data_IF_562245330551
#
_entry.id   IF_562245330551
#
_cell.length_a   1.000
_cell.length_b   1.000
_cell.length_c   1.000
_cell.angle_alpha   90.00
_cell.angle_beta   90.00
_cell.angle_gamma   90.00
#
_symmetry.space_group_name_H-M   'P 1'
#
loop_
_entity.id
_entity.type
_entity.pdbx_description
1 polymer ?
#
# COMPACT_ATOMS: atom_id res chain seq x y z
N UNK A 1 18.69 -0.13 22.94
CA UNK A 1 17.82 0.77 21.98
C UNK A 1 16.64 0.73 21.98
N UNK A 2 15.74 1.47 22.59
CA UNK A 2 14.25 1.58 22.65
C UNK A 2 13.61 1.34 21.20
N UNK A 3 12.68 -0.07 21.06
CA UNK A 3 11.81 0.04 19.85
C UNK A 3 11.44 1.13 19.41
N UNK A 4 11.58 1.26 18.33
CA UNK A 4 10.86 2.27 17.35
C UNK A 4 9.44 1.41 17.33
N UNK A 5 7.95 2.96 17.97
CA UNK A 5 6.92 2.68 17.32
C UNK A 5 6.57 3.01 15.98
N UNK A 6 5.31 2.53 15.42
CA UNK A 6 5.17 2.16 14.09
C UNK A 6 3.92 2.32 13.74
N UNK A 7 3.25 3.45 13.53
CA UNK A 7 1.65 3.50 13.29
C UNK A 7 0.69 2.17 11.97
N UNK A 8 1.69 1.91 11.40
CA UNK A 8 0.96 0.54 10.58
C UNK A 8 2.51 -0.21 10.58
N UNK A 9 2.13 -1.04 10.06
CA UNK A 9 2.98 -2.61 10.63
C UNK A 9 4.19 -2.66 9.50
N UNK A 10 5.34 -2.66 10.38
CA UNK A 10 6.56 -2.40 9.44
C UNK A 10 6.77 -3.59 8.38
N UNK A 11 7.82 -3.38 7.64
CA UNK A 11 8.41 -4.75 6.65
C UNK A 11 8.86 -5.51 7.43
N UNK A 12 8.87 -7.11 7.24
CA UNK A 12 9.62 -8.12 7.84
C UNK A 12 10.87 -8.36 6.65
N UNK A 13 12.07 -9.23 7.11
CA UNK A 13 13.39 -9.29 6.69
C UNK A 13 12.71 -10.11 5.05
N UNK A 14 13.21 -9.73 3.99
CA UNK A 14 12.71 -10.14 2.70
C UNK A 14 13.83 -11.67 3.09
N UNK A 15 15.25 -11.57 3.02
CA UNK A 15 16.02 -12.74 3.07
C UNK A 15 15.82 -13.84 3.31
N UNK A 16 16.17 -14.93 2.33
CA UNK A 16 15.86 -16.14 2.88
C UNK A 16 16.53 -16.71 4.08
N UNK A 17 17.25 -15.81 5.04
CA UNK A 17 17.78 -16.44 6.28
C UNK A 17 16.76 -15.89 7.10
N UNK A 18 15.74 -14.71 7.07
CA UNK A 18 14.56 -14.57 7.72
C UNK A 18 13.66 -16.21 8.44
N UNK A 19 13.67 -16.00 9.44
CA UNK A 19 13.23 -17.33 10.04
C UNK A 19 11.44 -17.27 10.12
N UNK A 20 11.05 -16.38 9.17
CA UNK A 20 9.27 -16.34 9.65
C UNK A 20 8.86 -17.19 9.03
N UNK A 21 7.45 -17.52 9.38
CA UNK A 21 6.41 -18.15 8.44
C UNK A 21 5.26 -17.89 8.29
N UNK A 22 4.48 -17.73 7.34
CA UNK A 22 2.81 -17.23 7.51
C UNK A 22 2.02 -18.67 7.64
N UNK A 23 1.11 -18.29 8.76
CA UNK A 23 -0.25 -18.77 8.24
C UNK A 23 -1.55 -18.36 8.25
N UNK A 24 -2.24 -18.85 7.82
CA UNK A 24 -3.76 -18.81 7.62
C UNK A 24 -4.48 -19.23 8.24
N UNK A 25 -5.80 -18.12 9.29
CA UNK A 25 -6.30 -18.75 9.93
C UNK A 25 -8.04 -19.40 8.80
N UNK A 26 -7.95 -20.34 8.25
CA UNK A 26 -9.16 -20.60 7.64
C UNK A 26 -10.29 -20.49 7.77
N UNK A 27 -10.43 -20.16 9.42
CA UNK A 27 -12.46 -19.67 9.85
C UNK A 27 -11.99 -17.56 9.53
N UNK A 28 -11.11 -17.27 9.44
CA UNK A 28 -11.33 -15.50 9.24
C UNK A 28 -10.55 -15.40 8.22
N UNK A 29 -9.98 -15.78 7.59
CA UNK A 29 -8.89 -15.25 6.81
C UNK A 29 -7.64 -14.49 7.03
N UNK A 30 -7.59 -14.36 8.78
CA UNK A 30 -6.47 -13.86 8.92
C UNK A 30 -5.05 -14.48 8.68
N UNK A 31 -4.19 -13.79 8.03
CA UNK A 31 -2.60 -14.36 8.36
C UNK A 31 -1.81 -13.99 9.42
N UNK A 32 -1.07 -14.66 10.06
CA UNK A 32 -0.21 -14.00 11.38
C UNK A 32 1.19 -14.46 10.89
N UNK A 33 2.45 -13.72 11.11
CA UNK A 33 3.43 -14.51 10.61
C UNK A 33 3.97 -15.11 12.04
N UNK A 34 4.68 -16.06 12.12
CA UNK A 34 5.64 -16.34 13.64
C UNK A 34 7.14 -16.77 13.15
N UNK A 35 7.93 -16.57 14.29
CA UNK A 35 9.12 -17.80 13.76
C UNK A 35 9.12 -18.77 15.60
N UNK A 36 9.82 -19.84 14.50
CA UNK A 36 10.16 -20.72 15.26
C UNK A 36 11.50 -20.31 16.47
N UNK A 37 11.20 -20.44 17.57
CA UNK A 37 11.94 -20.28 18.58
C UNK A 37 12.09 -21.61 19.83
N UNK A 38 13.25 -22.50 19.69
CA UNK A 38 13.56 -23.51 20.49
C UNK A 38 11.80 -24.34 20.08
N UNK A 39 11.91 -24.67 19.47
CA UNK A 39 10.55 -25.76 18.86
C UNK A 39 9.18 -24.85 19.01
N UNK A 40 9.13 -23.88 19.42
CA UNK A 40 7.79 -23.04 20.29
C UNK A 40 7.89 -21.76 19.02
N UNK A 41 5.86 -21.56 18.61
CA UNK A 41 5.70 -19.87 17.21
C UNK A 41 6.23 -19.23 18.51
N UNK A 42 6.85 -18.30 17.93
CA UNK A 42 6.55 -16.77 18.62
C UNK A 42 6.23 -16.09 17.22
N UNK A 43 4.59 -15.09 17.63
CA UNK A 43 4.38 -13.96 16.86
C UNK A 43 5.20 -12.85 16.66
N UNK A 44 5.76 -12.74 15.00
CA UNK A 44 6.64 -11.54 14.78
C UNK A 44 5.57 -10.07 14.63
N UNK A 45 6.33 -9.39 14.98
CA UNK A 45 5.80 -7.97 14.48
C UNK A 45 6.28 -7.61 13.02
N UNK A 46 4.94 -7.24 12.17
CA UNK A 46 5.33 -6.95 11.21
C UNK A 46 4.51 -7.40 9.99
N UNK A 47 5.02 -7.27 8.53
CA UNK A 47 4.47 -8.14 7.62
C UNK A 47 4.82 -7.79 6.41
N UNK A 48 5.29 -8.87 5.16
CA UNK A 48 5.63 -8.74 4.23
C UNK A 48 5.99 -7.52 3.42
N UNK A 49 6.65 -7.31 2.57
CA UNK A 49 6.89 -6.38 1.85
C UNK A 49 5.73 -5.41 1.08
N UNK A 50 5.33 -6.36 0.38
CA UNK A 50 3.64 -6.37 -0.55
C UNK A 50 2.90 -5.48 0.39
N UNK A 51 2.74 -6.30 1.51
CA UNK A 51 1.69 -5.51 2.57
C UNK A 51 2.43 -4.81 3.40
N UNK A 52 3.07 -3.81 3.41
CA UNK A 52 3.82 -2.77 4.08
C UNK A 52 4.05 -1.38 3.31
N UNK A 53 2.94 -0.20 3.69
CA UNK A 53 3.12 0.89 3.24
C UNK A 53 4.18 1.47 2.99
N UNK A 54 4.98 1.17 4.03
CA UNK A 54 6.25 1.98 4.10
C UNK A 54 7.16 1.15 2.72
N UNK A 55 7.19 0.18 2.68
CA UNK A 55 7.84 -0.06 1.09
C UNK A 55 7.43 0.46 -0.58
N UNK A 56 5.74 0.44 -0.10
CA UNK A 56 4.65 1.12 -1.02
C UNK A 56 5.92 2.91 -1.33
N UNK A 57 5.59 3.31 -0.12
CA UNK A 57 6.33 4.75 0.01
C UNK A 57 7.27 4.54 -0.69
N UNK A 58 8.41 3.49 -0.87
CA UNK A 58 9.84 3.65 -1.73
C UNK A 58 9.82 3.10 -3.30
N UNK A 59 8.52 2.40 -3.35
CA UNK A 59 8.16 1.91 -4.58
C UNK A 59 7.43 3.13 -5.63
N UNK A 60 6.51 3.90 -5.29
CA UNK A 60 5.89 5.35 -6.02
C UNK A 60 7.04 6.09 -5.83
N UNK A 61 7.66 6.63 -4.44
CA UNK A 61 8.75 7.60 -5.08
C UNK A 61 10.07 7.08 -6.14
N UNK A 62 10.09 5.86 -6.36
CA UNK A 62 11.14 5.44 -8.15
C UNK A 62 10.08 5.83 -9.51
N UNK A 63 8.36 5.71 -9.23
CA UNK A 63 7.90 6.26 -9.98
C UNK A 63 7.83 7.90 -10.60
N UNK A 64 7.98 8.54 -9.54
CA UNK A 64 8.48 10.53 -9.83
C UNK A 64 9.75 10.14 -10.72
N UNK A 65 9.37 11.26 -11.82
CA UNK A 65 9.97 11.78 -12.71
C UNK A 65 11.42 13.08 -12.24
N UNK A 66 10.13 13.67 -11.14
CA UNK A 66 11.25 14.35 -10.53
C UNK A 66 12.13 13.93 -9.81
N UNK A 67 11.73 12.90 -8.86
CA UNK A 67 12.57 12.20 -7.97
C UNK A 67 13.64 11.49 -8.92
N UNK A 68 12.99 10.93 -9.58
CA UNK A 68 14.22 10.22 -11.04
C UNK A 68 15.66 11.19 -11.12
N UNK A 69 15.01 12.48 -11.45
CA UNK A 69 15.47 13.88 -12.22
C UNK A 69 16.60 13.96 -11.03
N UNK A 70 16.33 14.25 -9.20
CA UNK A 70 17.09 15.05 -8.42
C UNK A 70 18.35 13.69 -8.15
N UNK A 71 17.55 12.68 -8.60
CA UNK A 71 18.68 11.30 -8.11
C UNK A 71 19.50 11.38 -9.60
N UNK A 72 20.17 12.46 -10.62
CA UNK A 72 20.66 12.46 -11.43
C UNK A 72 20.40 11.11 -12.81
N UNK A 73 19.19 10.63 -13.02
CA UNK A 73 18.60 9.97 -13.52
C UNK A 73 18.14 11.00 -15.01
N UNK A 74 18.49 11.15 -15.96
CA UNK A 74 18.48 11.45 -17.16
C UNK A 74 17.23 10.98 -17.96
N UNK A 75 15.96 11.62 -17.37
CA UNK A 75 14.81 11.52 -17.66
C UNK A 75 14.18 12.72 -17.72
N UNK A 76 12.81 13.09 -19.30
CA UNK A 76 12.01 13.50 -19.35
C UNK A 76 11.03 13.35 -18.51
N UNK A 77 10.80 14.87 -17.81
CA UNK A 77 9.89 15.77 -17.00
C UNK A 77 8.46 15.64 -17.77
N UNK A 78 7.74 14.57 -17.30
CA UNK A 78 6.43 14.58 -18.06
C UNK A 78 4.98 15.31 -17.41
N UNK A 79 5.66 14.74 -15.61
CA UNK A 79 4.92 15.60 -14.49
C UNK A 79 4.77 17.12 -14.71
N UNK A 80 5.66 17.81 -14.78
CA UNK A 80 5.50 19.18 -14.66
C UNK A 80 6.90 19.90 -15.89
N UNK A 81 6.60 21.25 -15.62
CA UNK A 81 7.66 22.11 -16.57
C UNK A 81 8.93 22.45 -16.00
N UNK A 82 9.84 22.77 -16.19
CA UNK A 82 11.36 23.08 -15.30
C UNK A 82 10.98 24.17 -14.55
N UNK A 83 10.40 25.18 -14.58
CA UNK A 83 10.13 25.99 -13.68
C UNK A 83 8.85 25.62 -12.14
N UNK A 84 8.33 24.32 -12.49
CA UNK A 84 7.61 23.85 -11.46
C UNK A 84 8.54 22.77 -10.76
N UNK A 85 9.45 21.99 -11.68
CA UNK A 85 10.55 20.92 -10.84
C UNK A 85 11.33 21.99 -9.94
N UNK A 86 11.89 23.22 -10.24
CA UNK A 86 12.85 23.75 -9.71
C UNK A 86 11.71 24.53 -8.31
N UNK A 87 10.65 24.83 -8.24
CA UNK A 87 10.04 25.19 -7.20
C UNK A 87 9.83 23.89 -6.38
N UNK A 88 9.58 22.51 -7.03
CA UNK A 88 9.46 21.63 -6.35
C UNK A 88 10.34 20.86 -5.36
N UNK A 89 11.72 21.34 -6.21
CA UNK A 89 12.96 20.94 -5.46
C UNK A 89 13.30 21.73 -4.35
N UNK A 90 12.83 23.06 -4.81
CA UNK A 90 13.09 24.03 -3.77
C UNK A 90 12.36 23.63 -2.40
N UNK A 91 11.08 23.12 -2.29
CA UNK A 91 9.88 23.20 -1.52
C UNK A 91 9.96 21.73 -0.63
N UNK A 92 10.40 20.72 -1.52
CA UNK A 92 10.13 19.43 -1.04
C UNK A 92 11.47 18.39 -1.58
N UNK A 93 12.22 18.11 -3.03
CA UNK A 93 12.56 17.33 -3.47
C UNK A 93 14.06 17.68 -2.73
N UNK A 94 15.00 18.84 -2.15
CA UNK A 94 15.88 18.61 -1.56
C UNK A 94 15.86 17.62 -0.30
N UNK A 95 15.18 18.09 0.45
CA UNK A 95 14.91 17.27 1.83
C UNK A 95 14.32 15.94 1.38
N UNK A 96 13.93 15.38 0.53
CA UNK A 96 13.61 14.17 0.16
C UNK A 96 14.81 13.61 -0.02
N UNK A 97 15.46 14.06 -0.64
CA UNK A 97 16.74 13.44 -1.16
C UNK A 97 17.45 13.62 -0.03
N UNK A 98 17.71 14.76 0.69
CA UNK A 98 18.90 13.80 2.25
C UNK A 98 17.97 12.85 3.03
N UNK A 99 16.69 12.84 2.94
CA UNK A 99 16.08 11.57 3.92
C UNK A 99 16.27 10.53 3.46
N UNK A 100 16.25 10.31 2.16
CA UNK A 100 15.87 9.09 0.98
C UNK A 100 16.96 8.98 0.19
N UNK A 101 18.03 9.71 0.21
CA UNK A 101 18.98 9.51 -0.99
C UNK A 101 18.91 8.56 -2.89
N UNK A 102 19.73 8.49 -2.93
CA UNK A 102 19.65 7.77 -4.19
C UNK A 102 19.01 6.65 -4.06
N UNK A 103 17.31 6.91 -4.29
CA UNK A 103 17.13 4.66 -3.82
C UNK A 103 16.95 4.21 -4.94
N UNK A 104 17.37 4.63 -6.27
CA UNK A 104 17.21 3.61 -7.46
C UNK A 104 18.74 3.05 -7.15
N UNK A 105 19.98 2.96 -6.49
CA UNK A 105 20.68 2.06 -6.29
C UNK A 105 20.43 0.58 -5.03
N UNK A 106 18.93 0.85 -5.08
CA UNK A 106 18.56 -0.53 -3.82
C UNK A 106 17.57 -1.37 -5.14
N UNK A 107 18.04 -2.33 -5.46
CA UNK A 107 17.39 -3.18 -6.15
C UNK A 107 16.48 -4.07 -5.17
N UNK A 108 14.96 -4.18 -6.12
CA UNK A 108 13.91 -5.18 -5.35
C UNK A 108 14.18 -5.43 -3.56
N UNK A 109 13.12 -6.60 -3.38
CA UNK A 109 13.12 -6.55 -2.23
C UNK A 109 14.27 -5.97 -0.86
N UNK A 110 15.44 -7.08 -1.59
CA UNK A 110 16.25 -6.64 -0.88
C UNK A 110 17.29 -5.16 -0.57
N UNK A 111 17.43 -4.65 -1.97
CA UNK A 111 17.72 -3.50 -2.03
C UNK A 111 16.97 -2.27 -0.54
N UNK A 112 15.55 -2.64 -0.61
CA UNK A 112 14.82 -2.12 0.44
C UNK A 112 15.08 -2.11 1.86
N UNK A 113 14.98 -3.64 1.95
CA UNK A 113 15.63 -4.34 3.18
C UNK A 113 16.79 -3.12 3.70
N UNK A 114 18.00 -3.70 2.10
CA UNK A 114 19.06 -2.71 3.32
C UNK A 114 18.53 -1.37 3.29
N UNK A 115 18.32 -0.38 2.31
CA UNK A 115 18.04 1.12 2.54
C UNK A 115 17.10 1.15 4.32
N UNK A 116 15.86 0.48 4.66
CA UNK A 116 15.35 0.33 5.54
C UNK A 116 16.10 0.48 7.07
N UNK A 117 16.83 -0.33 6.62
CA UNK A 117 17.41 -0.46 8.13
C UNK A 117 18.49 0.45 8.59
N UNK A 118 19.25 1.04 7.36
CA UNK A 118 20.46 2.33 7.69
C UNK A 118 19.36 3.62 7.45
N UNK A 119 18.41 3.49 6.70
CA UNK A 119 17.87 4.86 6.63
C UNK A 119 15.96 4.81 6.92
N UNK A 120 15.56 4.00 6.49
CA UNK A 120 13.98 4.21 6.54
C UNK A 120 13.38 3.45 7.96
N UNK A 121 13.33 2.98 8.58
CA UNK A 121 13.12 2.51 10.10
C UNK A 121 13.00 4.12 10.87
N UNK A 122 13.81 5.31 10.46
CA UNK A 122 14.29 5.75 11.78
C UNK A 122 13.67 7.06 11.05
N UNK A 123 13.14 7.29 9.54
CA UNK A 123 12.16 7.98 8.94
C UNK A 123 10.53 7.96 9.17
N UNK A 124 10.45 7.02 9.30
CA UNK A 124 8.70 6.49 9.77
C UNK A 124 8.65 5.91 11.23
N UNK A 125 9.83 5.46 11.68
CA UNK A 125 9.64 5.24 13.01
C UNK A 125 9.22 5.77 14.13
N UNK A 126 8.38 6.33 14.82
CA UNK A 126 8.14 7.31 16.21
C UNK A 126 8.63 6.63 17.12
N UNK A 127 10.30 7.53 17.44
CA UNK A 127 10.83 7.08 18.91
C UNK A 127 9.80 7.25 20.04
N UNK A 128 9.22 6.63 20.69
CA UNK A 128 7.70 6.53 21.82
C UNK A 128 9.11 7.27 22.70
N UNK A 129 8.26 7.87 23.11
CA UNK A 129 8.72 9.23 24.44
C UNK A 129 8.24 8.30 25.50
N UNK A 130 8.98 7.22 25.86
CA UNK A 130 9.47 6.11 26.63
C UNK A 130 7.75 4.84 26.31
N UNK A 131 8.38 4.20 25.52
CA UNK A 131 7.57 2.92 25.47
C UNK A 131 7.06 2.42 26.75
N UNK A 132 5.86 3.03 27.70
CA UNK A 132 5.09 2.39 29.05
C UNK A 132 5.53 0.80 28.90
N UNK A 133 5.65 0.35 28.12
CA UNK A 133 5.55 -1.51 28.38
C UNK A 133 7.51 -2.21 29.24
N UNK A 134 8.05 -0.87 29.30
CA UNK A 134 9.21 -1.29 30.22
C UNK A 134 9.89 0.02 31.07
N UNK A 135 10.59 -0.49 32.36
CA UNK A 135 10.75 0.79 33.21
C UNK A 135 11.88 1.01 33.01
N UNK A 136 11.84 2.72 32.62
CA UNK A 136 13.22 3.24 32.56
C UNK A 136 14.28 2.93 33.21
N UNK A 137 15.71 2.73 32.79
CA UNK A 137 16.63 3.43 33.55
C UNK A 137 16.82 4.80 34.30
N UNK A 138 17.62 4.79 35.55
CA UNK A 138 18.32 5.95 36.02
C UNK A 138 18.56 6.81 35.00
N UNK A 139 19.49 6.47 33.78
CA UNK A 139 19.77 6.85 33.28
C UNK A 139 19.28 7.32 32.26
N UNK A 140 18.51 6.72 31.74
CA UNK A 140 17.60 7.03 30.44
C UNK A 140 16.18 8.30 31.36
N UNK A 141 16.17 8.21 32.79
CA UNK A 141 15.54 9.37 33.29
C UNK A 141 16.21 10.77 33.08
N UNK A 142 17.85 10.83 33.40
CA UNK A 142 18.37 11.69 33.18
C UNK A 142 18.29 12.51 31.88
N UNK A 143 18.53 11.64 30.98
CA UNK A 143 18.78 12.07 29.31
C UNK A 143 17.06 12.95 29.10
N UNK A 144 16.29 12.59 30.34
CA UNK A 144 15.03 13.91 29.86
C UNK A 144 14.84 14.98 30.55
N UNK A 145 15.72 15.05 31.66
CA UNK A 145 15.92 15.85 32.38
C UNK A 145 15.01 17.09 32.12
N UNK A 146 15.58 17.85 31.10
CA UNK A 146 14.96 19.23 30.85
C UNK A 146 13.30 18.62 30.55
N UNK A 147 12.98 18.00 29.89
CA UNK A 147 11.44 17.67 29.93
C UNK A 147 10.51 17.30 31.39
N UNK A 148 11.83 16.61 32.16
CA UNK A 148 10.94 16.45 33.71
C UNK A 148 10.22 17.78 33.99
N UNK A 149 11.58 18.65 33.76
CA UNK A 149 11.79 20.07 34.88
C UNK A 149 10.85 20.67 33.92
N UNK A 150 10.37 21.06 32.64
CA UNK A 150 9.94 21.78 32.24
C UNK A 150 8.47 21.39 32.56
N UNK A 151 7.29 20.10 32.57
CA UNK A 151 7.10 19.66 33.25
C UNK A 151 6.19 18.82 31.87
N UNK A 152 6.63 19.00 30.81
CA UNK A 152 6.74 17.88 29.63
C UNK A 152 6.21 16.28 29.99
N UNK A 153 6.95 15.72 30.85
CA UNK A 153 6.76 14.39 31.29
C UNK A 153 6.83 14.61 33.21
N UNK A 154 5.65 13.47 33.96
CA UNK A 154 5.66 13.63 35.21
C UNK A 154 6.30 12.03 35.94
N UNK A 155 7.38 12.13 35.98
CA UNK A 155 7.78 11.09 36.97
C UNK A 155 6.86 10.05 38.09
N UNK A 156 6.62 9.09 37.95
CA UNK A 156 5.88 8.74 39.02
C UNK A 156 6.88 7.47 39.45
N UNK A 157 7.35 7.54 41.13
CA UNK A 157 7.97 6.77 41.96
C UNK A 157 6.81 5.48 42.42
N UNK A 158 6.91 4.31 41.89
CA UNK A 158 6.36 3.37 42.27
C UNK A 158 7.02 2.33 43.49
N UNK A 159 6.82 2.48 44.66
CA UNK A 159 7.17 1.87 46.22
C UNK A 159 6.90 0.07 46.03
N UNK A 160 8.21 -1.15 45.80
CA UNK A 160 7.90 -2.23 45.33
C UNK A 160 7.47 -2.80 46.50
N UNK A 161 7.04 -2.28 47.70
CA UNK A 161 6.44 -3.39 48.98
C UNK A 161 4.95 -2.68 49.02
N UNK A 162 4.26 -2.32 48.10
CA UNK A 162 2.78 -2.02 47.88
C UNK A 162 2.52 -3.61 47.10
N UNK A 163 1.03 -3.60 47.25
CA UNK A 163 0.25 -5.02 46.23
C UNK A 163 0.24 -4.09 45.03
N UNK A 164 0.23 -5.19 44.18
CA UNK A 164 -0.29 -4.84 42.75
C UNK A 164 -1.36 -3.80 42.51
N UNK A 165 -2.71 -4.20 43.07
CA UNK A 165 -3.98 -3.69 43.34
C UNK A 165 -3.90 -2.43 43.77
N UNK A 166 -2.96 -1.93 44.70
CA UNK A 166 -2.90 -1.32 45.35
C UNK A 166 -2.53 -0.12 44.66
N UNK A 167 -1.10 0.05 43.89
CA UNK A 167 -0.71 0.35 43.16
C UNK A 167 -1.45 0.78 41.28
N UNK A 168 -1.97 0.01 41.35
CA UNK A 168 -3.07 -0.08 40.15
C UNK A 168 -3.82 1.05 40.24
N UNK A 169 -4.74 0.99 41.51
CA UNK A 169 -5.48 2.29 41.95
C UNK A 169 -4.79 3.35 42.71
N UNK A 170 -3.84 3.16 42.64
CA UNK A 170 -2.85 4.53 42.74
C UNK A 170 -2.40 5.51 41.68
N UNK A 171 -1.94 4.39 40.59
CA UNK A 171 -1.36 5.29 39.35
C UNK A 171 -2.96 5.50 38.40
N UNK A 172 -4.00 4.80 38.88
CA UNK A 172 -5.31 5.70 37.58
C UNK A 172 -5.83 6.90 38.54
N UNK A 173 -5.66 7.15 39.79
CA UNK A 173 -5.72 8.48 40.09
C UNK A 173 -5.05 9.67 39.74
N UNK A 174 -3.41 9.17 39.46
CA UNK A 174 -2.56 9.97 39.08
C UNK A 174 -2.83 10.27 37.50
N UNK A 175 -3.20 9.49 37.22
CA UNK A 175 -3.44 9.70 35.31
C UNK A 175 -4.88 10.74 35.33
N UNK A 176 -5.79 10.17 35.87
CA UNK A 176 -6.99 11.02 36.28
C UNK A 176 -6.88 12.49 36.31
N UNK A 177 -5.57 13.31 36.99
CA UNK A 177 -5.37 14.31 37.42
C UNK A 177 -4.19 14.81 36.75
N UNK A 178 -3.58 14.02 35.40
CA UNK A 178 -2.60 14.79 34.28
C UNK A 178 -3.54 15.46 33.19
N UNK A 179 -3.07 16.50 33.35
CA UNK A 179 -3.10 17.50 32.46
C UNK A 179 -1.91 17.18 31.11
N UNK A 180 -2.96 16.57 30.81
CA UNK A 180 -2.73 16.75 28.91
C UNK A 180 -1.94 17.90 28.36
N UNK A 181 -1.17 18.30 28.10
CA UNK A 181 -1.82 19.13 26.44
C UNK A 181 -2.10 18.89 25.48
N UNK A 182 -2.76 19.74 25.07
CA UNK A 182 -3.68 19.35 23.37
C UNK A 182 -2.07 19.08 22.06
N UNK A 183 -1.10 19.07 22.35
CA UNK A 183 0.24 19.04 21.89
C UNK A 183 -0.05 17.35 20.74
N UNK A 184 -0.49 17.21 19.87
CA UNK A 184 -0.30 16.15 19.13
C UNK A 184 0.74 14.99 19.45
N UNK A 185 0.31 13.97 20.01
CA UNK A 185 1.40 12.43 19.64
C UNK A 185 2.59 12.52 18.73
N UNK A 186 3.57 12.63 19.39
CA UNK A 186 5.18 12.58 18.72
C UNK A 186 4.58 11.76 17.59
N UNK A 187 4.94 12.71 15.89
CA UNK A 187 4.64 12.18 14.84
C UNK A 187 5.77 11.73 14.17
N UNK A 188 5.95 10.56 13.60
CA UNK A 188 7.18 10.52 12.38
C UNK A 188 7.25 11.44 11.80
N UNK A 189 8.68 11.83 10.82
CA UNK A 189 8.84 12.72 9.39
C UNK A 189 7.79 12.55 8.96
N UNK A 190 7.75 11.32 8.61
CA UNK A 190 6.75 10.49 7.39
C UNK A 190 5.82 9.72 7.88
N UNK A 191 5.32 10.53 8.79
CA UNK A 191 3.97 10.20 9.39
C UNK A 191 2.50 9.16 8.33
N UNK A 192 2.20 8.20 8.08
CA UNK A 192 0.94 7.65 7.18
C UNK A 192 0.20 8.81 6.67
N UNK A 193 -0.19 9.38 5.80
CA UNK A 193 -1.24 10.67 5.90
C UNK A 193 -2.60 10.01 5.98
N UNK A 194 -3.13 9.08 5.17
CA UNK A 194 -4.26 8.13 5.58
C UNK A 194 -4.03 6.17 5.83
N UNK A 195 -4.41 6.51 7.13
CA UNK A 195 -4.01 5.25 7.51
C UNK A 195 -5.42 4.08 7.23
N UNK A 196 -6.10 4.92 6.74
CA UNK A 196 -7.47 3.54 5.68
C UNK A 196 -6.94 3.21 4.64
N UNK A 197 -6.09 3.63 4.00
CA UNK A 197 -5.68 3.04 3.17
C UNK A 197 -4.71 1.73 2.97
N UNK A 198 -5.27 0.29 2.05
CA UNK A 198 -4.59 -0.66 2.43
C UNK A 198 -3.07 -0.68 1.26
N UNK A 199 -2.54 -1.99 1.86
CA UNK A 199 -1.34 -1.86 1.03
C UNK A 199 -1.74 -2.61 -0.91
N UNK A 200 -2.27 -3.39 -0.32
CA UNK A 200 -3.07 -4.35 -2.19
C UNK A 200 -3.46 -3.19 -2.85
N UNK A 201 -4.74 -2.11 -2.59
CA UNK A 201 -4.76 -1.56 -3.12
C UNK A 201 -3.65 -0.58 -3.61
N UNK A 202 -2.39 -0.03 -2.72
CA UNK A 202 -1.53 0.77 -3.32
C UNK A 202 -0.58 -0.47 -4.37
N UNK A 203 -0.98 -1.21 -4.26
CA UNK A 203 -0.30 -2.30 -5.42
C UNK A 203 -0.83 -2.43 -6.31
N UNK A 204 -2.12 -2.51 -6.52
CA UNK A 204 -2.84 -2.57 -7.54
C UNK A 204 -3.21 -1.26 -8.42
N UNK A 205 -3.12 -0.58 -7.91
CA UNK A 205 -2.85 1.29 -8.38
C UNK A 205 -1.17 1.05 -9.03
N UNK A 206 -0.07 0.60 -8.23
CA UNK A 206 1.03 0.85 -9.01
C UNK A 206 1.22 0.00 -10.62
N UNK A 207 0.85 -1.15 -10.13
CA UNK A 207 0.79 -2.31 -11.55
C UNK A 207 -0.03 -1.66 -12.49
N UNK A 208 -0.87 -1.09 -12.30
CA UNK A 208 -2.23 -0.26 -13.23
C UNK A 208 -1.26 0.92 -14.01
N UNK A 209 -0.87 1.91 -13.14
CA UNK A 209 0.45 2.71 -13.87
C UNK A 209 1.86 2.21 -14.96
N UNK A 210 2.25 1.18 -13.87
CA UNK A 210 3.19 0.88 -14.74
C UNK A 210 2.89 0.23 -16.23
N UNK A 211 1.61 -0.40 -16.21
CA UNK A 211 1.55 -1.41 -17.44
C UNK A 211 0.93 -0.16 -18.33
N UNK A 212 0.01 1.15 -17.76
CA UNK A 212 -0.17 2.20 -18.48
C UNK A 212 0.84 2.69 -19.45
N UNK A 213 2.34 2.78 -18.46
CA UNK A 213 3.50 3.31 -19.20
C UNK A 213 4.26 2.41 -19.95
N UNK A 214 4.01 1.42 -20.24
CA UNK A 214 4.39 0.18 -21.20
C UNK A 214 3.30 0.69 -22.21
N UNK A 215 2.48 1.32 -22.36
CA UNK A 215 1.66 1.90 -23.77
C UNK A 215 0.20 0.56 -23.36
N UNK A 216 0.06 -0.52 -22.45
CA UNK A 216 -1.08 -1.12 -22.59
C UNK A 216 -2.73 0.29 -22.45
N UNK A 217 -3.45 -0.93 -23.07
CA UNK A 217 -4.92 -0.49 -23.21
C UNK A 217 -5.54 0.22 -22.02
N UNK A 218 -6.76 1.06 -21.50
CA UNK A 218 -7.28 1.14 -20.61
C UNK A 218 -8.13 -0.82 -20.55
N UNK A 219 -8.39 -0.83 -21.57
CA UNK A 219 -9.48 -2.40 -21.54
C UNK A 219 -8.74 -3.45 -20.84
N UNK A 220 -7.04 -3.58 -21.39
CA UNK A 220 -6.24 -4.12 -20.99
C UNK A 220 -6.10 -4.61 -19.68
N UNK A 221 -5.70 -3.08 -19.35
CA UNK A 221 -5.11 -3.07 -17.44
C UNK A 221 -6.48 -3.47 -16.64
N UNK A 222 -7.49 -3.11 -17.20
CA UNK A 222 -9.15 -3.55 -16.86
C UNK A 222 -9.12 -4.56 -16.89
N UNK A 223 -9.04 -5.42 -17.40
CA UNK A 223 -9.26 -6.68 -17.93
C UNK A 223 -8.12 -7.85 -16.93
N UNK A 224 -6.84 -7.40 -16.94
CA UNK A 224 -6.03 -8.28 -16.24
C UNK A 224 -6.43 -8.05 -14.03
N UNK A 225 -7.08 -7.05 -14.05
CA UNK A 225 -7.50 -7.15 -12.15
C UNK A 225 -8.76 -7.71 -12.20
N UNK A 226 -9.38 -7.82 -13.09
CA UNK A 226 -10.76 -8.77 -13.21
C UNK A 226 -10.78 -10.04 -13.62
N UNK A 227 -9.98 -10.39 -14.09
CA UNK A 227 -10.05 -11.74 -14.97
C UNK A 227 -8.65 -12.59 -15.11
N UNK A 228 -9.04 -14.15 -15.21
CA UNK A 228 -7.78 -15.09 -16.04
C UNK A 228 -7.49 -14.63 -16.95
N UNK A 229 -6.27 -15.06 -17.63
CA UNK A 229 -5.87 -14.80 -18.97
C UNK A 229 -6.69 -14.76 -20.19
N UNK A 230 -7.16 -16.36 -20.11
CA UNK A 230 -8.00 -17.00 -21.14
C UNK A 230 -9.26 -15.63 -21.04
N UNK A 231 -9.66 -15.18 -20.51
CA UNK A 231 -10.78 -14.45 -20.55
C UNK A 231 -10.99 -13.10 -20.80
N UNK A 232 -9.14 -12.44 -20.34
CA UNK A 232 -8.74 -11.20 -20.95
C UNK A 232 -9.21 -10.83 -22.43
N UNK A 233 -8.57 -11.62 -22.92
CA UNK A 233 -8.58 -12.11 -24.38
C UNK A 233 -9.79 -12.11 -25.16
N UNK A 234 -11.02 -12.19 -25.04
CA UNK A 234 -12.21 -11.99 -25.22
C UNK A 234 -12.77 -10.30 -25.24
N UNK A 235 -11.92 -9.64 -24.39
CA UNK A 235 -12.24 -7.92 -24.23
C UNK A 235 -11.37 -7.32 -25.23
N UNK A 236 -10.69 -8.14 -25.52
CA UNK A 236 -9.10 -7.35 -26.43
C UNK A 236 -9.28 -7.59 -28.28
N UNK A 237 -10.40 -8.60 -28.24
CA UNK A 237 -10.28 -8.86 -29.43
C UNK A 237 -11.51 -7.53 -29.96
N UNK A 238 -11.20 -7.15 -31.24
CA UNK A 238 -11.42 -6.08 -32.39
C UNK A 238 -12.96 -6.70 -32.80
N UNK A 239 -14.12 -5.66 -32.48
CA UNK A 239 -15.83 -6.06 -32.41
C UNK A 239 -16.14 -6.22 -34.20
N UNK A 240 -15.31 -5.92 -35.23
CA UNK A 240 -15.70 -6.16 -36.12
C UNK A 240 -15.37 -7.42 -36.82
N UNK A 241 -14.57 -8.88 -35.96
CA UNK A 241 -14.45 -10.24 -35.94
C UNK A 241 -15.96 -10.54 -35.27
N UNK A 242 -16.72 -11.06 -36.05
CA UNK A 242 -17.86 -12.13 -35.27
C UNK A 242 -17.03 -13.09 -34.88
N UNK A 243 -16.80 -13.63 -33.78
CA UNK A 243 -16.21 -14.87 -33.22
C UNK A 243 -16.60 -14.66 -31.67
N UNK A 244 -16.79 -16.22 -31.83
CA UNK A 244 -17.32 -17.18 -30.35
C UNK A 244 -16.81 -16.41 -29.31
N UNK A 245 -17.88 -15.89 -28.27
CA UNK A 245 -17.37 -15.47 -27.22
C UNK A 245 -17.59 -17.06 -26.18
N UNK A 246 -17.09 -16.82 -25.36
CA UNK A 246 -16.90 -17.88 -24.10
C UNK A 246 -17.69 -17.35 -22.78
N UNK A 247 -18.65 -17.89 -22.68
CA UNK A 247 -19.55 -17.35 -21.03
C UNK A 247 -19.09 -18.94 -20.42
N UNK A 248 -17.89 -18.66 -19.32
CA UNK A 248 -17.18 -20.06 -18.48
C UNK A 248 -18.12 -20.73 -17.50
N UNK A 249 -19.43 -19.55 -17.31
CA UNK A 249 -20.32 -20.06 -16.26
C UNK A 249 -21.25 -20.45 -16.82
N UNK A 250 -21.90 -20.34 -18.39
CA UNK A 250 -22.95 -20.93 -18.86
C UNK A 250 -22.43 -22.19 -19.37
N UNK A 251 -21.36 -22.31 -19.73
CA UNK A 251 -20.52 -23.68 -20.37
C UNK A 251 -20.60 -24.49 -19.19
N UNK A 252 -20.18 -24.07 -18.20
CA UNK A 252 -20.36 -24.94 -16.75
C UNK A 252 -21.67 -25.48 -16.21
N UNK A 253 -22.44 -24.44 -16.82
CA UNK A 253 -23.66 -24.78 -16.04
C UNK A 253 -24.50 -26.19 -17.33
N UNK A 254 -23.80 -25.82 -18.36
CA UNK A 254 -24.54 -26.33 -20.16
C UNK A 254 -23.72 -28.19 -19.72
N UNK A 255 -22.13 -28.07 -19.39
CA UNK A 255 -21.70 -29.20 -19.23
C UNK A 255 -22.76 -30.30 -17.91
N UNK A 256 -22.82 -29.53 -17.26
CA UNK A 256 -23.10 -30.19 -16.45
C UNK A 256 -25.01 -30.81 -16.38
N UNK A 257 -25.87 -30.27 -17.29
CA UNK A 257 -26.87 -30.88 -17.92
C UNK A 257 -27.13 -31.80 -18.92
N UNK A 258 -25.81 -31.61 -19.88
CA UNK A 258 -25.18 -32.20 -20.90
C UNK A 258 -23.87 -33.14 -20.92
N UNK A 259 -23.41 -34.23 -20.34
CA UNK A 259 -22.55 -34.62 -20.13
C UNK A 259 -22.10 -35.06 -21.57
N UNK A 260 -20.74 -34.70 -22.24
CA UNK A 260 -19.97 -34.70 -23.58
C UNK A 260 -18.88 -36.00 -23.63
N UNK A 261 -19.00 -36.16 -24.77
CA UNK A 261 -17.31 -36.96 -25.35
C UNK A 261 -17.37 -36.04 -26.06
N UNK A 262 -15.90 -36.06 -26.53
CA UNK A 262 -15.06 -35.31 -27.36
C UNK A 262 -15.58 -34.91 -28.87
N UNK A 263 -15.70 -36.35 -29.24
CA UNK A 263 -16.80 -36.37 -30.46
C UNK A 263 -18.49 -35.13 -30.65
N UNK A 264 -18.95 -35.97 -29.49
CA UNK A 264 -20.30 -34.38 -29.05
C UNK A 264 -19.85 -32.99 -29.13
N UNK A 265 -18.80 -32.44 -28.32
CA UNK A 265 -18.28 -31.10 -28.41
C UNK A 265 -18.08 -30.61 -29.43
N UNK A 266 -17.48 -31.38 -30.35
CA UNK A 266 -17.07 -31.19 -31.51
C UNK A 266 -18.34 -30.64 -32.94
N UNK A 267 -19.35 -31.74 -32.49
CA UNK A 267 -20.32 -31.58 -32.76
C UNK A 267 -21.37 -30.56 -32.73
N UNK A 268 -21.38 -30.23 -31.35
CA UNK A 268 -22.53 -28.97 -30.88
C UNK A 268 -21.41 -27.78 -31.13
N UNK A 269 -20.54 -27.75 -31.88
CA UNK A 269 -19.64 -26.56 -31.99
C UNK A 269 -19.79 -26.30 -32.97
N UNK A 270 -19.52 -27.14 -34.22
CA UNK A 270 -20.13 -27.01 -35.66
C UNK A 270 -21.58 -26.82 -35.76
N UNK A 271 -22.57 -27.28 -34.98
CA UNK A 271 -24.15 -26.70 -34.81
C UNK A 271 -24.23 -25.57 -34.19
N UNK A 272 -23.34 -24.79 -33.62
CA UNK A 272 -23.28 -23.34 -33.03
C UNK A 272 -23.94 -23.66 -31.30
N UNK A 273 -24.65 -24.66 -31.21
CA UNK A 273 -25.07 -24.99 -29.67
C UNK A 273 -24.68 -24.86 -28.39
N UNK A 274 -23.20 -24.04 -28.58
CA UNK A 274 -22.67 -24.36 -27.43
C UNK A 274 -22.13 -22.70 -27.26
N UNK A 275 -22.50 -21.49 -28.29
CA UNK A 275 -21.82 -20.46 -28.75
C UNK A 275 -22.34 -19.61 -27.44
N UNK A 276 -22.27 -19.16 -26.82
CA UNK A 276 -22.67 -17.92 -25.26
C UNK A 276 -22.63 -16.94 -25.75
N UNK A 277 -23.91 -16.11 -26.58
CA UNK A 277 -23.01 -14.35 -26.94
C UNK A 277 -23.42 -13.62 -25.85
N UNK A 278 -21.80 -12.91 -25.85
CA UNK A 278 -22.34 -11.78 -25.13
C UNK A 278 -22.85 -10.53 -25.93
N UNK A 279 -24.13 -10.15 -25.71
CA UNK A 279 -24.95 -9.62 -26.51
C UNK A 279 -23.61 -8.06 -26.83
N UNK A 280 -23.80 -7.20 -27.56
CA UNK A 280 -23.17 -6.06 -28.44
C UNK A 280 -22.92 -5.01 -27.24
N UNK A 281 -24.25 -4.49 -26.46
CA UNK A 281 -24.50 -4.05 -25.55
C UNK A 281 -24.23 -4.46 -24.44
N UNK A 282 -24.02 -5.70 -23.97
CA UNK A 282 -23.20 -5.81 -23.03
C UNK A 282 -21.72 -5.91 -22.81
N UNK A 283 -21.30 -6.07 -24.41
CA UNK A 283 -19.96 -6.09 -24.39
C UNK A 283 -19.25 -4.47 -24.45
N UNK A 284 -20.05 -4.04 -25.17
CA UNK A 284 -19.60 -2.27 -24.73
C UNK A 284 -19.46 -1.88 -23.32
N UNK A 285 -20.93 -2.28 -23.10
CA UNK A 285 -20.74 -1.79 -21.29
C UNK A 285 -19.70 -2.59 -20.22
N UNK A 286 -19.79 -3.21 -20.48
CA UNK A 286 -18.33 -4.22 -20.09
C UNK A 286 -17.11 -3.85 -20.29
N UNK A 287 -16.79 -3.14 -21.62
CA UNK A 287 -15.42 -2.78 -21.84
C UNK A 287 -15.66 -1.18 -21.53
N UNK A 288 -16.65 -0.90 -21.29
CA UNK A 288 -16.60 0.68 -20.69
C UNK A 288 -16.52 0.76 -19.02
N UNK A 289 -16.76 -0.47 -18.36
CA UNK A 289 -16.58 -0.55 -17.40
C UNK A 289 -14.83 -1.35 -16.43
N UNK A 290 -14.58 -1.66 -17.44
CA UNK A 290 -13.01 -2.02 -17.27
C UNK A 290 -11.97 -0.66 -17.96
N UNK A 291 -12.78 0.05 -18.72
CA UNK A 291 -11.95 1.21 -18.74
C UNK A 291 -12.23 2.31 -17.84
N UNK A 292 -13.55 2.47 -17.06
CA UNK A 292 -13.70 2.95 -15.80
C UNK A 292 -12.69 2.13 -14.67
N UNK A 293 -12.25 1.33 -14.60
CA UNK A 293 -11.50 0.95 -13.10
C UNK A 293 -10.05 0.81 -13.58
N UNK A 294 -9.58 0.81 -15.29
CA UNK A 294 -8.63 1.30 -15.27
C UNK A 294 -7.89 2.44 -14.98
N UNK A 295 -8.99 3.95 -15.44
CA UNK A 295 -8.57 4.82 -15.03
C UNK A 295 -8.80 5.28 -14.23
N UNK A 296 -9.36 4.99 -13.20
CA UNK A 296 -9.18 4.78 -11.89
C UNK A 296 -8.09 4.79 -10.38
N UNK A 297 -7.34 3.37 -11.17
CA UNK A 297 -6.43 2.79 -10.85
C UNK A 297 -5.27 3.71 -11.01
N UNK A 298 -5.38 3.82 -12.30
CA UNK A 298 -4.04 4.82 -12.85
C UNK A 298 -4.09 6.61 -12.22
N UNK A 299 -5.10 6.54 -12.12
CA UNK A 299 -5.53 7.80 -11.60
C UNK A 299 -5.51 8.29 -9.83
N UNK A 300 -5.21 6.95 -9.17
CA UNK A 300 -4.79 6.85 -7.83
C UNK A 300 -2.89 6.42 -7.82
N UNK A 301 -2.85 5.94 -8.36
CA UNK A 301 -1.52 6.06 -8.50
C UNK A 301 -0.76 7.44 -8.84
N UNK A 302 -0.72 8.06 -9.63
CA UNK A 302 -0.91 9.10 -10.04
C UNK A 302 -0.81 10.37 -8.47
N UNK A 303 -1.91 10.35 -8.28
CA UNK A 303 -2.21 10.94 -6.73
C UNK A 303 -1.40 10.54 -5.53
N UNK A 304 -0.96 9.69 -5.54
CA UNK A 304 0.12 8.70 -4.65
C UNK A 304 1.63 9.06 -5.11
N UNK A 305 1.73 8.80 -6.49
CA UNK A 305 2.88 9.88 -6.68
C UNK A 305 3.40 11.21 -6.83
N UNK A 306 2.19 11.72 -7.02
CA UNK A 306 2.47 13.17 -6.48
C UNK A 306 1.95 13.33 -4.29
N UNK A 307 1.70 12.20 -4.06
CA UNK A 307 1.53 11.99 -2.19
C UNK A 307 3.07 12.00 -2.09
N UNK A 308 4.09 11.03 -2.46
CA UNK A 308 5.36 10.78 -2.06
C UNK A 308 5.97 12.20 -2.51
N UNK A 309 5.86 13.00 -3.09
CA UNK A 309 6.74 13.95 -3.94
C UNK A 309 6.33 14.96 -2.47
N UNK A 310 5.24 15.35 -2.29
CA UNK A 310 4.66 15.96 -1.48
C UNK A 310 5.12 15.75 0.78
N UNK A 311 5.48 14.67 0.41
CA UNK A 311 5.52 13.83 1.91
C UNK A 311 3.84 13.35 2.35
N UNK A 312 2.90 13.36 1.66
CA UNK A 312 2.01 13.23 2.06
C UNK A 312 1.52 11.95 1.27
N UNK A 313 1.67 10.36 2.03
CA UNK A 313 1.26 9.08 1.69
C UNK A 313 0.91 7.96 2.59
N UNK A 314 0.01 7.65 2.51
CA UNK A 314 -0.72 7.27 1.18
C UNK A 314 -1.71 8.43 1.38
N UNK A 315 -1.90 8.85 -0.13
CA UNK A 315 -3.20 9.18 -0.65
C UNK A 315 -4.04 8.35 -1.30
N UNK A 316 -5.57 8.23 -0.56
CA UNK A 316 -6.97 7.73 -1.08
C UNK A 316 -6.97 8.17 -2.61
N UNK A 317 -8.52 7.29 -3.02
CA UNK A 317 -8.67 7.80 -4.30
C UNK A 317 -9.56 8.70 -4.48
N UNK A 318 -8.76 9.72 -5.10
CA UNK A 318 -9.38 11.30 -5.58
C UNK A 318 -10.88 11.49 -5.69
N UNK A 319 -10.60 12.14 -5.05
CA UNK A 319 -12.50 12.68 -4.61
C UNK A 319 -13.43 12.96 -5.74
N UNK A 320 -12.84 13.26 -6.74
CA UNK A 320 -13.50 13.39 -8.39
C UNK A 320 -13.25 12.50 -9.47
N UNK A 321 -13.47 11.84 -9.88
CA UNK A 321 -13.57 11.49 -11.12
C UNK A 321 -14.89 11.68 -12.20
N UNK A 322 -15.51 12.85 -11.91
CA UNK A 322 -16.91 13.13 -12.33
C UNK A 322 -16.66 13.89 -13.45
N UNK A 323 -16.88 13.16 -14.66
CA UNK A 323 -16.48 13.57 -15.88
C UNK A 323 -17.20 14.28 -16.24
N UNK A 324 -16.73 15.76 -16.44
CA UNK A 324 -18.13 17.20 -16.86
C UNK A 324 -18.85 16.53 -18.06
N UNK A 325 -20.26 17.10 -18.14
CA UNK A 325 -20.63 17.21 -18.75
C UNK A 325 -20.30 18.50 -19.09
N UNK A 326 -20.08 19.02 -20.48
CA UNK A 326 -19.73 20.12 -20.92
C UNK A 326 -21.28 21.01 -20.32
N UNK A 327 -21.41 21.91 -19.55
CA UNK A 327 -22.84 22.56 -19.61
C UNK A 327 -21.90 23.78 -21.08
N UNK A 328 -22.63 23.79 -22.30
CA UNK A 328 -22.48 24.65 -23.43
C UNK A 328 -23.99 25.53 -22.57
N UNK A 329 -23.16 26.79 -21.69
CA UNK A 329 -23.92 28.01 -21.62
C UNK A 329 -23.75 28.51 -23.56
N UNK A 330 -25.05 28.54 -23.97
CA UNK A 330 -25.34 29.40 -24.87
C UNK A 330 -25.38 30.76 -24.90
N UNK A 331 -24.94 31.66 -25.81
CA UNK A 331 -25.58 33.19 -25.33
C UNK A 331 -26.78 33.61 -24.99
#
# INVERSE_FOLDING_TARGET
>A
MSSLYFPKPQPLSPLPTARWKMEINEATGEFRYYQLQKGKKKPVKGVELSESIYYWWFEYLKLSDKYQRVCGLDVQLTSCDESEYELWLKQYGRELFDDFGNIFQYEGGEGFWRWWNEHGQWLFGIKPMQSLDEFSSVEEVLEHRDLIESGAVKLVALPTTMTRASLQRRLAKLIDRLVLSDEDEALAKYHPFNVKVDAESLCTAHQAYLMRSEGHSNVYIGAYFSFCAEQQQEYLRDGRKRGETYDAEAYAAYLRKHPMTPEKDDEANERQEVVFFMDGDKRAAKKNYLNVKASRLVAKAEENIRGVEEKRFPVGTPKRLVVGKSSEKKS
#
